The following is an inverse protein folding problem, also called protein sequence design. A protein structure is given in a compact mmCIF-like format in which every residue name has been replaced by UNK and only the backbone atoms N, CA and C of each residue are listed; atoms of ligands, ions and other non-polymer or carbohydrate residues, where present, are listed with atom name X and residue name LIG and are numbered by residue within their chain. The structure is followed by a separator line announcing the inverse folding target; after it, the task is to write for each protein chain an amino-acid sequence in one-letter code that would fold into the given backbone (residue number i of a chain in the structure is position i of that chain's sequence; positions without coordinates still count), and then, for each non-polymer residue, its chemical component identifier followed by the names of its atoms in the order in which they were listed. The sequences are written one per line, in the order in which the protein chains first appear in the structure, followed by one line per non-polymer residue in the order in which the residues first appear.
data_IF_521143233019
#
_entry.id   IF_521143233019
#
_cell.length_a   1.000
_cell.length_b   1.000
_cell.length_c   1.000
_cell.angle_alpha   90.00
_cell.angle_beta   90.00
_cell.angle_gamma   90.00
#
_symmetry.space_group_name_H-M   'P 1'
#
loop_
_entity.id
_entity.type
_entity.pdbx_description
1 polymer ?
#
# COMPACT_ATOMS: atom_id res chain seq x y z
N UNK A 1 15.42 10.05 -0.91
CA UNK A 1 16.13 8.46 -1.59
C UNK A 1 15.36 7.42 -1.29
N UNK A 2 14.11 6.72 -2.04
CA UNK A 2 13.52 7.58 -3.34
C UNK A 2 12.03 6.51 -3.23
N UNK A 3 11.16 6.88 -2.28
CA UNK A 3 9.74 6.61 -1.98
C UNK A 3 8.82 7.37 -3.13
N UNK A 4 9.03 7.96 -3.89
CA UNK A 4 8.57 8.96 -4.66
C UNK A 4 7.88 7.59 -5.72
N UNK A 5 8.75 7.13 -6.14
CA UNK A 5 8.60 5.88 -7.11
C UNK A 5 7.56 4.90 -6.77
N UNK A 6 7.72 4.66 -5.20
CA UNK A 6 7.01 3.82 -4.85
C UNK A 6 5.30 4.13 -4.55
N UNK A 7 5.71 5.63 -4.20
CA UNK A 7 3.55 6.13 -4.41
C UNK A 7 3.35 6.57 -5.74
N UNK A 8 4.30 6.38 -6.29
CA UNK A 8 3.83 6.18 -8.13
C UNK A 8 3.26 4.54 -8.41
N UNK A 9 3.74 4.29 -8.04
CA UNK A 9 3.00 2.30 -8.01
C UNK A 9 2.01 1.91 -7.21
N UNK A 10 1.83 2.72 -5.84
CA UNK A 10 1.02 2.21 -5.07
C UNK A 10 -0.49 2.89 -5.54
N UNK A 11 0.03 4.45 -5.82
CA UNK A 11 -1.21 4.95 -6.15
C UNK A 11 -2.20 4.60 -7.71
N UNK A 12 -1.20 3.77 -8.69
CA UNK A 12 -1.81 3.48 -9.64
C UNK A 12 -1.89 1.81 -9.90
N UNK A 13 -1.96 1.04 -8.62
CA UNK A 13 -2.68 -0.29 -8.38
C UNK A 13 -3.33 -0.08 -7.22
N UNK A 14 -3.75 1.17 -6.73
CA UNK A 14 -4.71 1.62 -5.21
C UNK A 14 -6.36 1.68 -6.61
N UNK A 15 -7.04 0.65 -5.82
CA UNK A 15 -8.44 0.90 -6.36
C UNK A 15 -9.23 1.94 -6.30
N UNK A 16 -9.91 2.85 -6.48
CA UNK A 16 -10.71 4.14 -6.44
C UNK A 16 -11.66 3.19 -5.78
N UNK A 17 -12.51 3.42 -4.85
CA UNK A 17 -14.13 3.14 -4.23
C UNK A 17 -14.42 3.94 -3.56
N UNK A 18 -15.65 4.19 -3.89
CA UNK A 18 -16.31 5.28 -3.09
C UNK A 18 -15.88 6.58 -2.93
N UNK A 19 -15.37 6.80 -3.99
CA UNK A 19 -14.52 8.18 -3.82
C UNK A 19 -12.90 8.10 -3.00
N UNK A 20 -12.68 6.83 -2.16
CA UNK A 20 -11.68 6.68 -1.32
C UNK A 20 -10.65 5.99 -2.02
N UNK A 21 -9.37 6.11 -2.45
CA UNK A 21 -8.31 5.09 -2.69
C UNK A 21 -8.12 4.05 -1.49
N UNK A 22 -7.88 2.83 -1.85
CA UNK A 22 -7.97 1.90 -1.16
C UNK A 22 -7.17 1.09 -1.75
N UNK A 23 -5.83 0.30 -1.28
CA UNK A 23 -4.93 -0.85 -1.91
C UNK A 23 -4.99 -2.13 -1.15
N UNK A 24 -5.27 -3.02 -2.20
CA UNK A 24 -5.33 -4.73 -1.48
C UNK A 24 -3.54 -4.62 -0.69
N UNK A 25 -3.96 -5.48 0.51
CA UNK A 25 -2.94 -6.09 0.68
C UNK A 25 -1.70 -6.96 -0.09
N UNK A 26 -3.00 -7.65 -0.57
CA UNK A 26 -1.92 -8.37 -1.68
C UNK A 26 -1.16 -7.43 -2.95
N UNK A 27 -1.52 -6.47 -3.02
CA UNK A 27 -0.26 -5.54 -4.00
C UNK A 27 0.45 -4.64 -2.75
N UNK A 28 0.36 -4.87 -1.51
CA UNK A 28 1.11 -4.18 -0.87
C UNK A 28 2.56 -5.19 -0.61
N UNK A 29 2.21 -6.57 -0.58
CA UNK A 29 3.24 -7.52 -0.72
C UNK A 29 4.21 -7.50 -1.72
N UNK A 30 3.21 -7.28 -3.48
CA UNK A 30 4.06 -7.53 -4.75
C UNK A 30 5.06 -5.94 -4.83
N UNK A 31 4.51 -4.92 -4.11
CA UNK A 31 5.55 -3.83 -4.17
C UNK A 31 6.35 -3.94 -2.96
N UNK A 32 5.87 -4.54 -1.95
CA UNK A 32 7.30 -5.16 -0.64
C UNK A 32 8.48 -5.72 -1.28
N UNK A 33 8.02 -6.92 -2.00
CA UNK A 33 9.14 -7.54 -2.78
C UNK A 33 9.88 -7.05 -3.94
N UNK A 34 9.02 -6.36 -4.77
CA UNK A 34 9.34 -5.54 -6.24
C UNK A 34 10.55 -5.06 -5.91
N UNK A 35 10.07 -3.99 -4.39
CA UNK A 35 10.85 -2.77 -3.93
C UNK A 35 11.89 -3.23 -3.09
N UNK A 36 12.00 -4.52 -2.21
CA UNK A 36 12.85 -4.70 -1.75
C UNK A 36 12.43 -3.98 0.06
N UNK A 37 11.28 -3.05 0.24
CA UNK A 37 11.16 -2.50 1.22
C UNK A 37 9.96 -2.76 2.41
N UNK A 38 9.98 -2.33 3.11
CA UNK A 38 9.07 -3.17 4.75
C UNK A 38 7.69 -2.11 4.50
N UNK A 39 6.70 -3.45 4.49
CA UNK A 39 5.30 -3.06 4.56
C UNK A 39 4.79 -2.31 5.56
N UNK A 40 5.47 -1.89 6.41
CA UNK A 40 5.74 -0.78 7.28
C UNK A 40 5.57 0.57 6.74
N UNK A 41 6.96 0.78 6.25
CA UNK A 41 7.30 1.81 5.24
C UNK A 41 6.14 1.70 4.01
N UNK A 42 5.58 1.10 3.28
CA UNK A 42 4.72 1.25 2.77
C UNK A 42 3.29 1.63 3.17
N UNK A 43 2.64 0.77 4.68
CA UNK A 43 1.88 1.28 5.29
C UNK A 43 1.93 2.76 5.84
N UNK A 44 2.97 3.04 5.81
CA UNK A 44 3.25 4.95 6.31
C UNK A 44 2.70 5.76 5.03
N UNK A 45 3.27 4.94 4.02
CA UNK A 45 3.16 5.77 2.74
C UNK A 45 2.13 5.99 2.08
N UNK A 46 1.26 4.84 2.94
CA UNK A 46 -0.31 4.77 2.47
C UNK A 46 -1.29 5.51 3.23
N UNK A 47 -0.95 5.78 4.70
CA UNK A 47 -1.57 6.48 5.45
C UNK A 47 -1.25 8.14 5.35
N UNK A 48 0.05 8.43 5.15
CA UNK A 48 0.41 9.70 4.50
C UNK A 48 -0.80 10.23 3.37
N UNK A 49 -1.18 9.58 2.59
CA UNK A 49 -1.45 9.19 1.34
C UNK A 49 -3.03 9.62 1.29
N UNK A 50 -3.92 9.06 2.41
CA UNK A 50 -4.60 8.94 2.56
C UNK A 50 -5.64 7.96 1.69
N UNK A 51 -4.52 7.07 1.88
CA UNK A 51 -4.92 5.62 1.31
C UNK A 51 -4.83 4.37 2.21
N UNK A 52 -6.35 4.05 2.08
CA UNK A 52 -6.68 3.20 2.98
C UNK A 52 -6.35 1.38 2.42
N UNK A 53 -5.38 0.45 3.23
CA UNK A 53 -5.08 -0.67 2.76
C UNK A 53 -6.33 -1.38 3.36
N UNK A 54 -7.17 -2.35 2.24
CA UNK A 54 -8.32 -3.25 2.77
C UNK A 54 -7.64 -4.50 2.41
N UNK A 55 -8.55 -5.59 2.93
CA UNK A 55 -8.14 -7.09 2.42
C UNK A 55 -6.79 -7.07 3.05
N UNK A 56 -6.92 -7.07 4.06
CA UNK A 56 -5.33 -7.64 4.92
C UNK A 56 -5.53 -8.54 5.37
N UNK A 57 -5.23 -9.78 4.15
CA UNK A 57 -5.07 -10.70 4.56
C UNK A 57 -3.84 -11.30 5.82
N UNK A 58 -3.14 -10.27 6.58
CA UNK A 58 -2.84 -10.43 7.66
C UNK A 58 -3.86 -10.67 9.19
N UNK A 59 -4.51 -11.40 8.85
CA UNK A 59 -5.61 -12.07 9.75
C UNK A 59 -4.71 -12.19 11.65
N UNK A 60 -3.88 -11.58 11.63
CA UNK A 60 -3.62 -11.61 13.00
C UNK A 60 -3.29 -10.66 13.55
N UNK A 61 -4.21 -9.75 13.75
CA UNK A 61 -3.91 -8.45 15.01
C UNK A 61 -4.36 -9.52 16.27
N UNK A 62 -3.36 -10.54 16.83
CA UNK A 62 -3.65 -10.85 18.04
C UNK A 62 -3.10 -10.00 19.18
#
# INVERSE_FOLDING_TARGET
MDNDQVIAVITSSAVESDGKKKLSCAKVFEIAEQFAISKQDIGQLCNENDIKINACQLGCFK
#
